data_IF_622575704477
#
_entry.id   IF_622575704477
#
_cell.length_a   1.000
_cell.length_b   1.000
_cell.length_c   1.000
_cell.angle_alpha   90.00
_cell.angle_beta   90.00
_cell.angle_gamma   90.00
#
_symmetry.space_group_name_H-M   'P 1'
#
loop_
_entity.id
_entity.type
_entity.pdbx_description
1 polymer ?
#
# COMPACT_ATOMS: atom_id res chain seq x y z
N UNK A 1 -11.74 3.35 1.16
CA UNK A 1 -12.55 4.87 -0.02
C UNK A 1 -12.48 3.68 -0.85
N UNK A 2 -14.00 3.87 -1.61
CA UNK A 2 -13.42 3.79 -3.07
C UNK A 2 -13.13 3.98 -4.02
N UNK A 3 -11.83 3.06 -4.33
CA UNK A 3 -11.03 2.90 -5.65
C UNK A 3 -12.18 3.58 -6.68
N UNK A 4 -12.46 4.94 -6.57
CA UNK A 4 -13.56 5.98 -7.94
C UNK A 4 -12.19 5.95 -9.05
N UNK A 5 -12.54 5.28 -10.23
CA UNK A 5 -11.65 5.55 -11.58
C UNK A 5 -12.17 7.24 -11.37
N UNK A 6 -11.76 8.30 -11.46
CA UNK A 6 -12.36 9.93 -11.50
C UNK A 6 -12.25 9.82 -12.76
N UNK A 7 -13.58 10.33 -13.68
CA UNK A 7 -13.92 11.13 -14.73
C UNK A 7 -13.15 12.08 -14.79
N UNK A 8 -12.73 12.85 -15.98
CA UNK A 8 -11.86 14.08 -15.76
C UNK A 8 -13.82 15.14 -15.99
N UNK A 9 -13.55 15.88 -15.22
CA UNK A 9 -14.96 16.90 -15.22
C UNK A 9 -15.13 17.73 -16.31
N UNK A 10 -14.16 17.90 -17.28
CA UNK A 10 -14.06 18.49 -18.58
C UNK A 10 -14.37 18.04 -19.54
N UNK A 11 -14.48 17.08 -20.31
CA UNK A 11 -14.03 16.09 -20.95
C UNK A 11 -14.78 14.51 -20.48
N UNK A 12 -15.15 14.04 -19.74
CA UNK A 12 -15.45 12.89 -18.96
C UNK A 12 -14.17 11.87 -19.30
N UNK A 13 -13.60 12.03 -19.84
CA UNK A 13 -12.31 10.78 -20.25
C UNK A 13 -11.78 10.51 -18.99
N UNK A 14 -10.74 9.54 -19.17
CA UNK A 14 -10.48 8.49 -18.22
C UNK A 14 -9.10 9.85 -17.59
N UNK A 15 -8.84 9.72 -16.11
CA UNK A 15 -7.90 10.20 -15.98
C UNK A 15 -6.93 9.55 -15.32
N UNK A 16 -5.48 9.57 -15.38
CA UNK A 16 -4.62 9.05 -15.14
C UNK A 16 -3.70 9.76 -13.97
N UNK A 17 -3.47 9.10 -12.44
CA UNK A 17 -2.84 9.31 -11.39
C UNK A 17 -1.22 9.70 -11.62
N UNK A 18 -0.62 10.41 -11.53
CA UNK A 18 0.89 11.24 -12.45
C UNK A 18 1.36 11.23 -10.73
N UNK A 19 1.87 10.51 -9.94
CA UNK A 19 2.98 9.96 -9.13
C UNK A 19 4.22 11.21 -8.91
N UNK A 20 4.82 11.66 -9.67
CA UNK A 20 5.59 12.29 -9.71
C UNK A 20 5.30 14.02 -9.12
N UNK A 21 3.92 14.11 -9.96
CA UNK A 21 3.06 15.37 -9.56
C UNK A 21 1.92 15.11 -8.11
N UNK A 22 1.51 14.66 -7.54
CA UNK A 22 0.83 13.87 -6.71
C UNK A 22 -0.68 14.72 -7.76
N UNK A 23 -0.88 14.63 -8.37
CA UNK A 23 -2.06 15.19 -8.99
C UNK A 23 -2.66 13.98 -10.31
N UNK A 24 -3.85 13.71 -10.57
CA UNK A 24 -4.75 12.95 -11.58
C UNK A 24 -4.69 14.57 -13.11
N UNK A 25 -4.25 13.68 -14.05
CA UNK A 25 -4.18 14.96 -15.30
C UNK A 25 -5.09 13.67 -16.59
N UNK A 26 -5.43 14.76 -17.33
CA UNK A 26 -6.25 14.54 -18.16
C UNK A 26 -5.40 14.62 -19.91
N UNK A 27 -4.88 13.31 -20.34
CA UNK A 27 -3.90 13.28 -21.23
C UNK A 27 -5.48 13.91 -22.18
N UNK A 28 -6.94 14.22 -22.81
CA UNK A 28 -7.42 14.09 -23.54
C UNK A 28 -7.73 15.84 -23.55
N UNK A 29 -7.45 16.57 -22.37
CA UNK A 29 -7.83 17.93 -22.34
C UNK A 29 -6.92 18.82 -21.52
N UNK A 30 -5.94 18.31 -21.44
CA UNK A 30 -4.72 18.86 -20.55
C UNK A 30 -5.12 19.44 -19.42
N UNK A 31 -5.77 19.27 -18.52
CA UNK A 31 -6.48 19.08 -17.59
C UNK A 31 -5.81 18.73 -16.44
N UNK A 32 -5.29 19.52 -15.00
CA UNK A 32 -4.77 18.48 -13.91
C UNK A 32 -5.27 18.98 -12.52
N UNK A 33 -5.77 18.07 -12.09
CA UNK A 33 -6.75 17.87 -10.62
C UNK A 33 -5.67 17.70 -9.79
N UNK A 34 -5.94 17.89 -8.23
CA UNK A 34 -5.29 17.70 -7.38
C UNK A 34 -6.85 16.55 -6.31
N UNK A 35 -5.77 15.45 -5.81
CA UNK A 35 -6.87 14.35 -5.18
C UNK A 35 -8.08 15.30 -4.13
N UNK A 36 -7.37 16.64 -3.43
CA UNK A 36 -8.96 17.08 -2.86
C UNK A 36 -9.88 17.84 -4.11
N UNK A 37 -9.86 18.42 -5.29
CA UNK A 37 -10.77 18.84 -6.02
C UNK A 37 -11.28 17.85 -6.71
N UNK A 38 -10.93 16.26 -6.61
CA UNK A 38 -11.39 15.19 -7.62
C UNK A 38 -12.23 14.88 -6.21
N UNK A 39 -11.79 14.70 -5.02
CA UNK A 39 -12.81 13.95 -4.02
C UNK A 39 -14.41 15.35 -3.71
N UNK A 40 -13.93 15.94 -3.76
CA UNK A 40 -14.79 17.56 -4.24
C UNK A 40 -15.88 17.18 -5.28
N UNK A 41 -15.85 17.16 -6.24
CA UNK A 41 -16.29 16.88 -7.72
C UNK A 41 -17.36 15.81 -6.98
N UNK A 42 -16.63 14.56 -7.07
CA UNK A 42 -17.22 13.28 -6.61
C UNK A 42 -18.49 13.81 -5.91
N UNK A 43 -17.92 14.07 -4.70
CA UNK A 43 -19.25 14.56 -3.27
C UNK A 43 -20.29 15.02 -3.87
N UNK A 44 -19.77 16.29 -5.22
CA UNK A 44 -21.15 16.55 -5.90
C UNK A 44 -22.23 16.18 -6.86
N UNK A 45 -21.47 15.05 -7.28
CA UNK A 45 -21.76 14.21 -8.43
C UNK A 45 -22.84 12.98 -8.00
N UNK A 46 -22.52 13.16 -6.26
CA UNK A 46 -23.39 11.62 -5.89
C UNK A 46 -24.43 13.11 -4.79
N UNK A 47 -24.62 14.01 -4.97
CA UNK A 47 -25.88 14.86 -4.42
C UNK A 47 -26.78 14.37 -5.76
N UNK A 48 -26.35 14.15 -6.97
CA UNK A 48 -27.39 14.59 -8.02
C UNK A 48 -27.57 12.81 -8.65
N UNK A 49 -27.08 11.81 -7.93
CA UNK A 49 -28.00 10.64 -8.50
C UNK A 49 -28.12 10.21 -6.84
N UNK A 50 -29.87 10.73 -6.79
CA UNK A 50 -30.46 10.44 -5.85
C UNK A 50 -32.10 10.25 -6.26
N UNK A 51 -32.13 9.24 -7.87
CA UNK A 51 -33.31 8.78 -7.58
C UNK A 51 -33.25 8.34 -9.21
N UNK A 52 -33.45 6.52 -8.72
CA UNK A 52 -34.30 5.86 -9.73
C UNK A 52 -34.26 4.72 -8.78
N UNK A 53 -35.07 3.49 -8.80
CA UNK A 53 -35.54 2.28 -7.92
C UNK A 53 -35.57 0.96 -8.78
N UNK A 54 -35.10 0.12 -8.46
CA UNK A 54 -35.34 -1.13 -8.79
C UNK A 54 -34.55 -2.25 -8.13
N UNK A 55 -35.51 -3.38 -7.61
CA UNK A 55 -35.33 -4.43 -6.75
C UNK A 55 -34.80 -5.83 -8.41
N UNK A 56 -34.18 -6.21 -8.20
CA UNK A 56 -34.37 -7.57 -8.52
C UNK A 56 -33.42 -8.57 -7.63
N UNK A 57 -34.21 -9.71 -6.69
CA UNK A 57 -34.26 -10.62 -6.74
C UNK A 57 -32.81 -11.68 -6.62
N UNK A 58 -32.65 -12.40 -5.31
CA UNK A 58 -32.11 -13.16 -5.31
C UNK A 58 -32.93 -14.54 -5.81
N UNK A 59 -32.00 -15.03 -6.88
CA UNK A 59 -31.91 -16.39 -7.02
C UNK A 59 -30.38 -17.46 -7.17
N UNK A 60 -30.40 -18.12 -5.78
CA UNK A 60 -29.27 -18.74 -5.84
C UNK A 60 -29.46 -19.82 -6.85
N UNK A 61 -28.15 -19.85 -7.58
CA UNK A 61 -28.23 -20.95 -8.59
C UNK A 61 -26.15 -21.37 -7.66
N UNK A 62 -26.09 -22.83 -7.30
CA UNK A 62 -24.97 -23.40 -6.73
C UNK A 62 -23.64 -23.44 -8.01
N UNK A 63 -23.39 -22.69 -9.22
CA UNK A 63 -23.17 -22.14 -10.17
C UNK A 63 -22.05 -20.81 -9.82
N UNK A 64 -23.06 -19.86 -8.90
CA UNK A 64 -22.19 -18.66 -8.73
C UNK A 64 -21.45 -18.55 -7.94
N UNK A 65 -21.37 -19.86 -6.63
CA UNK A 65 -20.51 -19.54 -5.56
C UNK A 65 -19.23 -19.44 -5.92
N UNK A 66 -18.82 -19.95 -6.85
CA UNK A 66 -17.03 -19.91 -7.19
C UNK A 66 -16.86 -19.30 -8.37
N UNK A 67 -18.02 -18.27 -9.01
CA UNK A 67 -17.57 -16.91 -10.05
C UNK A 67 -18.69 -16.11 -9.55
N UNK A 68 -17.53 -14.86 -9.23
CA UNK A 68 -18.32 -13.74 -8.89
C UNK A 68 -18.09 -12.70 -10.14
N UNK A 69 -19.39 -12.41 -10.72
CA UNK A 69 -19.71 -11.53 -11.65
C UNK A 69 -19.74 -10.03 -11.46
N UNK A 70 -18.66 -8.95 -12.09
CA UNK A 70 -18.32 -7.66 -11.56
C UNK A 70 -18.10 -6.57 -13.01
N UNK A 71 -18.91 -5.68 -12.74
CA UNK A 71 -19.64 -4.54 -13.50
C UNK A 71 -18.20 -3.66 -14.10
N UNK A 72 -17.55 -3.56 -14.62
CA UNK A 72 -16.56 -2.59 -15.36
C UNK A 72 -17.22 -1.08 -15.64
N UNK A 73 -16.69 -0.16 -14.33
CA UNK A 73 -17.41 1.08 -14.38
C UNK A 73 -16.89 1.89 -15.40
N UNK A 74 -15.68 1.61 -15.81
CA UNK A 74 -15.20 2.44 -17.19
C UNK A 74 -16.14 2.20 -18.54
N UNK A 75 -16.08 1.07 -19.03
CA UNK A 75 -17.56 0.29 -20.33
C UNK A 75 -18.27 -0.32 -20.11
N UNK A 76 -18.67 -0.27 -18.97
CA UNK A 76 -20.40 -1.48 -18.57
C UNK A 76 -20.05 -2.89 -19.03
N UNK A 77 -18.77 -3.37 -18.92
CA UNK A 77 -18.52 -5.01 -19.52
C UNK A 77 -19.12 -5.45 -18.43
N UNK A 78 -19.43 -6.61 -18.36
CA UNK A 78 -19.63 -8.13 -16.98
C UNK A 78 -18.38 -8.54 -17.25
N UNK A 79 -17.35 -8.66 -16.78
CA UNK A 79 -16.35 -9.71 -15.88
C UNK A 79 -16.09 -11.19 -15.38
N UNK A 80 -15.99 -11.86 -15.82
CA UNK A 80 -15.91 -12.85 -14.81
C UNK A 80 -14.95 -13.11 -14.22
N UNK A 81 -14.90 -13.30 -12.51
CA UNK A 81 -13.56 -13.57 -12.09
C UNK A 81 -13.64 -14.59 -10.98
N UNK A 82 -12.33 -15.63 -10.97
CA UNK A 82 -12.35 -16.91 -10.23
C UNK A 82 -12.38 -15.83 -8.40
N UNK A 83 -12.72 -16.87 -7.90
CA UNK A 83 -13.02 -16.81 -6.07
C UNK A 83 -11.28 -16.18 -5.31
N UNK A 84 -10.50 -16.56 -6.53
CA UNK A 84 -9.02 -16.26 -5.21
C UNK A 84 -8.48 -14.81 -5.95
N UNK A 85 -8.90 -14.18 -7.16
CA UNK A 85 -8.05 -13.06 -7.87
C UNK A 85 -8.64 -11.85 -7.57
N UNK A 86 -8.07 -11.22 -6.60
CA UNK A 86 -8.34 -9.70 -6.12
C UNK A 86 -8.40 -8.54 -6.96
N UNK A 87 -7.45 -8.39 -7.85
CA UNK A 87 -7.40 -7.40 -8.50
C UNK A 87 -7.41 -8.09 -10.38
N UNK A 88 -7.92 -7.82 -11.13
CA UNK A 88 -8.01 -8.17 -12.49
C UNK A 88 -7.85 -7.29 -13.40
N UNK A 89 -7.74 -7.16 -14.75
CA UNK A 89 -7.72 -6.02 -15.73
C UNK A 89 -8.92 -6.28 -16.64
N UNK A 90 -10.41 -5.67 -17.03
CA UNK A 90 -10.71 -5.48 -17.72
C UNK A 90 -10.29 -6.15 -18.92
N UNK A 91 -10.98 -7.10 -19.56
CA UNK A 91 -10.82 -7.66 -20.73
C UNK A 91 -10.94 -6.94 -22.29
N UNK A 92 -12.18 -5.96 -21.81
CA UNK A 92 -12.66 -4.90 -22.75
C UNK A 92 -11.55 -3.65 -23.18
N UNK A 93 -11.68 -2.67 -21.61
CA UNK A 93 -10.76 -1.83 -22.03
C UNK A 93 -9.57 -1.31 -21.17
N UNK A 94 -9.17 -2.67 -20.70
CA UNK A 94 -8.15 -2.93 -19.87
C UNK A 94 -7.59 -2.29 -18.92
N UNK A 95 -8.75 -1.65 -18.44
CA UNK A 95 -8.79 -0.93 -16.84
C UNK A 95 -8.69 -2.02 -15.75
N UNK A 96 -7.55 -1.74 -14.86
CA UNK A 96 -7.45 -2.12 -13.86
C UNK A 96 -8.66 -2.21 -12.74
N UNK A 97 -9.79 -3.26 -13.03
CA UNK A 97 -10.91 -3.05 -11.85
C UNK A 97 -10.43 -4.17 -11.02
N UNK A 98 -10.57 -3.34 -9.40
CA UNK A 98 -10.59 -3.46 -8.35
C UNK A 98 -11.69 -3.81 -7.64
N UNK A 99 -11.85 -5.11 -7.20
CA UNK A 99 -13.43 -5.92 -7.12
C UNK A 99 -14.11 -5.61 -5.74
N UNK A 100 -15.32 -4.60 -6.08
CA UNK A 100 -15.43 -3.67 -4.97
C UNK A 100 -15.81 -4.64 -3.61
N UNK A 101 -16.36 -5.85 -3.83
CA UNK A 101 -17.00 -6.54 -2.87
C UNK A 101 -16.17 -7.03 -1.59
N UNK A 102 -14.64 -7.13 -1.99
CA UNK A 102 -13.50 -7.61 -1.27
C UNK A 102 -12.60 -6.41 -0.38
N UNK A 103 -13.23 -4.95 -0.66
CA UNK A 103 -12.55 -4.03 -0.42
C UNK A 103 -13.63 -3.78 0.83
N UNK A 104 -15.07 -3.92 0.91
CA UNK A 104 -16.27 -3.55 2.08
C UNK A 104 -16.07 -4.28 2.98
N UNK A 105 -16.85 -4.00 4.03
CA UNK A 105 -17.08 -4.91 5.07
C UNK A 105 -16.11 -5.08 6.14
N UNK A 106 -15.87 -6.03 6.89
CA UNK A 106 -15.00 -6.37 7.81
C UNK A 106 -13.58 -6.26 7.03
N UNK A 107 -13.05 -6.82 5.90
CA UNK A 107 -12.01 -7.00 5.12
C UNK A 107 -11.50 -4.82 4.90
N UNK A 108 -12.32 -4.19 4.58
CA UNK A 108 -11.93 -3.30 4.47
C UNK A 108 -10.39 -2.29 5.15
N UNK A 109 -9.57 -1.50 4.39
CA UNK A 109 -8.56 -1.38 4.99
C UNK A 109 -8.38 0.24 5.55
N UNK A 110 -8.34 0.51 6.92
CA UNK A 110 -8.31 1.60 7.54
C UNK A 110 -7.29 3.03 6.94
N UNK A 111 -5.92 2.12 5.96
CA UNK A 111 -5.32 3.02 5.13
C UNK A 111 -4.70 2.48 3.83
N UNK A 112 -4.64 2.82 3.01
CA UNK A 112 -3.95 2.84 1.26
C UNK A 112 -3.02 3.78 1.69
N UNK A 113 -2.17 3.04 0.67
CA UNK A 113 -0.64 3.61 0.56
C UNK A 113 -0.59 4.20 -1.22
N UNK A 114 -0.35 5.18 -1.37
CA UNK A 114 -0.53 5.41 -2.66
C UNK A 114 0.44 4.66 -3.13
N UNK A 115 1.00 4.65 -4.35
CA UNK A 115 2.18 4.13 -5.23
C UNK A 115 2.96 5.25 -5.54
N UNK A 116 4.23 5.56 -4.76
CA UNK A 116 5.27 6.50 -5.41
C UNK A 116 6.16 6.13 -6.75
N UNK A 117 6.26 5.17 -6.85
CA UNK A 117 7.55 4.51 -8.03
C UNK A 117 6.42 4.71 -9.00
N UNK A 118 6.89 4.87 -10.08
CA UNK A 118 6.61 4.70 -10.81
C UNK A 118 7.05 3.04 -11.79
N UNK A 119 6.08 2.71 -13.00
CA UNK A 119 6.33 1.80 -13.87
C UNK A 119 8.08 1.13 -14.40
N UNK A 120 8.16 2.56 -14.79
CA UNK A 120 9.36 2.65 -15.44
C UNK A 120 10.50 2.69 -14.65
N UNK A 121 10.59 3.19 -13.45
CA UNK A 121 11.49 3.07 -12.63
C UNK A 121 11.64 1.82 -11.58
N UNK A 122 10.20 1.25 -11.65
CA UNK A 122 10.58 0.06 -11.23
C UNK A 122 10.97 -1.10 -12.02
N UNK A 123 11.02 -1.31 -12.78
CA UNK A 123 11.87 -1.41 -13.88
C UNK A 123 13.21 -1.49 -14.25
N UNK A 124 13.53 -0.07 -13.93
CA UNK A 124 14.72 0.37 -13.62
C UNK A 124 15.67 -0.50 -12.79
N UNK A 125 14.80 -0.06 -11.49
CA UNK A 125 15.39 -1.00 -9.97
C UNK A 125 15.44 -2.55 -10.36
N UNK A 126 14.63 -2.81 -10.67
CA UNK A 126 14.92 -4.25 -10.78
C UNK A 126 15.88 -4.74 -11.84
N UNK A 127 16.35 -4.13 -12.91
CA UNK A 127 17.54 -4.67 -13.65
C UNK A 127 18.67 -4.45 -13.15
N UNK A 128 18.73 -3.15 -12.51
CA UNK A 128 19.99 -3.14 -11.31
C UNK A 128 20.01 -4.20 -10.23
N UNK A 129 19.12 -4.83 -9.60
CA UNK A 129 18.90 -5.75 -8.77
C UNK A 129 19.50 -7.14 -9.62
N UNK A 130 19.50 -6.91 -10.83
CA UNK A 130 19.28 -8.52 -11.00
C UNK A 130 20.96 -8.93 -11.88
N UNK A 131 21.24 -7.08 -12.09
CA UNK A 131 22.24 -7.17 -12.75
C UNK A 131 23.64 -7.28 -11.50
N UNK A 132 23.17 -7.70 -10.08
CA UNK A 132 24.04 -8.13 -8.98
C UNK A 132 24.41 -9.62 -8.38
N UNK A 133 23.50 -10.24 -9.54
CA UNK A 133 23.13 -11.67 -9.08
C UNK A 133 23.58 -12.53 -10.31
N UNK A 134 24.72 -12.85 -10.60
CA UNK A 134 25.87 -13.58 -11.12
C UNK A 134 24.93 -15.39 -12.19
N UNK A 135 24.40 -15.46 -11.43
CA UNK A 135 23.64 -16.79 -11.51
C UNK A 135 22.10 -16.50 -11.97
N UNK A 136 21.81 -15.71 -12.51
CA UNK A 136 20.08 -15.28 -12.71
C UNK A 136 20.13 -15.44 -14.05
N UNK A 137 19.29 -16.85 -14.60
CA UNK A 137 18.99 -16.96 -15.72
C UNK A 137 18.61 -15.91 -16.64
N UNK A 138 19.27 -16.09 -18.38
CA UNK A 138 19.07 -14.87 -18.89
C UNK A 138 17.68 -14.58 -19.44
N UNK A 139 16.50 -15.68 -18.93
CA UNK A 139 15.64 -15.42 -19.68
C UNK A 139 14.29 -14.52 -18.82
N UNK A 140 15.01 -14.39 -17.62
CA UNK A 140 14.91 -13.61 -16.58
C UNK A 140 14.22 -12.15 -16.69
N UNK A 141 15.59 -11.54 -17.20
CA UNK A 141 15.69 -10.27 -18.33
C UNK A 141 14.15 -9.92 -18.94
N UNK A 142 13.87 -10.90 -19.79
CA UNK A 142 13.35 -11.00 -20.83
C UNK A 142 12.05 -9.79 -21.42
N UNK A 143 12.37 -9.36 -22.31
CA UNK A 143 10.92 -8.08 -22.71
C UNK A 143 9.15 -8.72 -21.93
N UNK A 144 9.56 -9.88 -21.70
CA UNK A 144 8.07 -10.25 -21.56
C UNK A 144 7.95 -10.43 -20.07
N UNK A 145 8.78 -10.63 -19.48
CA UNK A 145 9.06 -10.55 -18.05
C UNK A 145 8.69 -9.25 -17.25
N UNK A 146 9.20 -8.30 -17.93
CA UNK A 146 9.18 -7.13 -17.48
C UNK A 146 8.05 -6.24 -17.57
N UNK A 147 7.20 -7.38 -18.50
CA UNK A 147 5.88 -6.89 -18.82
C UNK A 147 4.98 -7.05 -17.89
N UNK A 148 5.26 -7.96 -17.48
CA UNK A 148 4.67 -8.87 -15.85
C UNK A 148 4.76 -8.15 -14.53
N UNK A 149 5.54 -7.09 -14.75
CA UNK A 149 5.42 -6.51 -13.33
C UNK A 149 4.46 -5.69 -13.28
N UNK A 150 3.88 -5.69 -12.02
CA UNK A 150 2.31 -4.92 -11.35
C UNK A 150 2.75 -4.61 -10.30
N UNK A 151 2.03 -3.39 -10.02
CA UNK A 151 1.80 -3.07 -8.72
C UNK A 151 0.87 -3.62 -7.84
N UNK A 152 1.46 -4.36 -7.13
CA UNK A 152 0.09 -5.00 -6.06
C UNK A 152 0.08 -4.34 -4.97
N UNK A 153 -1.05 -4.48 -3.90
CA UNK A 153 -1.25 -4.23 -2.50
C UNK A 153 -1.42 -5.14 -1.90
N UNK A 154 -0.72 -5.47 -0.77
CA UNK A 154 -0.12 -6.33 0.33
C UNK A 154 -1.39 -5.73 1.86
N UNK A 155 -2.28 -6.25 1.91
CA UNK A 155 -2.53 -6.20 3.08
C UNK A 155 -1.84 -6.54 4.62
N UNK A 156 -1.18 -5.28 5.81
CA UNK A 156 -0.49 -5.53 7.00
C UNK A 156 -1.54 -5.23 7.77
N UNK A 157 -1.37 -5.63 9.08
CA UNK A 157 -1.65 -5.06 10.19
C UNK A 157 -0.73 -4.33 10.59
N UNK A 158 -0.97 -3.32 11.40
CA UNK A 158 -0.43 -2.37 12.19
C UNK A 158 -1.18 -2.39 13.25
N UNK A 159 -0.33 -2.24 14.61
CA UNK A 159 -0.58 -2.02 15.60
C UNK A 159 0.41 -0.89 16.77
N UNK A 160 -0.75 -0.12 17.65
CA UNK A 160 0.14 1.10 18.14
C UNK A 160 0.54 0.15 19.80
N UNK A 161 1.57 0.38 20.28
CA UNK A 161 2.81 -0.53 21.30
C UNK A 161 2.74 0.84 22.60
N UNK A 162 2.46 0.58 23.51
CA UNK A 162 2.63 1.12 24.85
C UNK A 162 3.78 0.56 25.57
N UNK A 163 4.90 1.06 25.98
CA UNK A 163 5.74 0.15 26.56
C UNK A 163 6.06 0.71 27.80
N UNK A 164 5.87 0.35 28.69
CA UNK A 164 6.49 1.02 30.06
C UNK A 164 7.91 -0.46 30.81
N UNK A 165 8.97 0.39 30.84
CA UNK A 165 10.15 -0.27 30.99
C UNK A 165 10.73 0.16 32.24
N UNK A 166 11.04 -0.42 33.10
CA UNK A 166 11.60 -0.58 34.28
C UNK A 166 12.88 -1.20 34.14
N UNK A 167 14.28 -0.48 34.30
CA UNK A 167 15.66 -1.49 34.57
C UNK A 167 16.36 -1.15 35.38
N UNK A 168 16.51 -2.03 36.41
CA UNK A 168 17.60 -1.85 37.50
C UNK A 168 19.38 -2.65 37.09
N UNK A 169 19.93 -1.71 37.38
CA UNK A 169 21.10 -2.42 37.06
C UNK A 169 21.77 -1.93 37.97
N UNK A 170 23.52 -3.10 38.16
CA UNK A 170 24.77 -2.28 39.09
C UNK A 170 25.68 -1.74 37.62
N UNK A 171 25.74 -0.43 37.80
CA UNK A 171 27.40 0.12 36.94
C UNK A 171 28.35 0.40 37.83
N UNK A 172 29.29 -0.20 37.04
CA UNK A 172 30.86 -0.41 37.28
C UNK A 172 31.50 0.57 36.94
N UNK A 173 32.07 1.46 37.52
CA UNK A 173 32.93 2.66 36.98
C UNK A 173 34.40 2.23 37.40
N UNK A 174 35.28 1.88 36.41
CA UNK A 174 36.51 1.04 37.29
C UNK A 174 37.82 2.52 36.29
N UNK A 175 38.82 2.64 37.25
CA UNK A 175 39.36 3.74 36.88
C UNK A 175 40.67 3.33 37.73
N UNK A 176 42.20 3.13 36.29
CA UNK A 176 43.01 2.75 36.84
C UNK A 176 44.39 3.19 36.81
N UNK A 177 45.54 3.38 37.23
CA UNK A 177 46.06 4.26 37.26
C UNK A 177 48.06 3.60 37.85
N UNK A 178 48.43 4.05 37.43
CA UNK A 178 50.51 3.53 38.14
C UNK A 178 50.92 4.89 39.11
N UNK A 179 51.41 4.96 40.46
CA UNK A 179 52.08 5.54 40.71
C UNK A 179 53.28 4.78 41.31
N UNK A 180 54.51 5.83 40.95
CA UNK A 180 55.67 4.78 41.40
C UNK A 180 55.68 3.09 40.64
N UNK A 181 56.23 2.27 41.46
CA UNK A 181 56.56 1.14 40.99
C UNK A 181 54.56 0.13 41.45
N UNK A 182 53.80 1.08 41.51
CA UNK A 182 52.33 0.12 42.05
C UNK A 182 51.60 0.54 41.02
N UNK A 183 50.65 -0.36 40.65
CA UNK A 183 49.60 0.12 40.13
C UNK A 183 47.96 -0.06 40.64
N UNK A 184 47.69 0.97 40.73
CA UNK A 184 45.83 0.93 41.90
C UNK A 184 44.62 0.64 40.59
N UNK A 185 43.63 -0.07 41.19
CA UNK A 185 42.59 -0.33 40.32
C UNK A 185 41.27 0.15 41.18
N UNK A 186 40.79 1.09 40.62
CA UNK A 186 39.63 1.18 42.04
C UNK A 186 38.46 1.19 41.06
N UNK A 187 36.78 0.60 41.75
CA UNK A 187 36.31 -0.04 41.29
C UNK A 187 35.25 0.93 42.13
N UNK A 188 34.42 1.66 41.68
CA UNK A 188 33.25 2.28 42.20
C UNK A 188 31.58 1.44 41.77
N UNK A 189 31.03 0.99 42.13
CA UNK A 189 30.11 0.57 42.04
C UNK A 189 28.43 1.62 42.51
N UNK A 190 27.66 1.70 41.47
CA UNK A 190 26.66 2.50 41.43
C UNK A 190 25.40 1.71 41.31
N UNK A 191 24.40 1.41 41.71
CA UNK A 191 23.25 1.35 41.82
C UNK A 191 22.67 2.40 40.62
N UNK A 192 21.95 1.65 39.37
CA UNK A 192 21.45 2.27 38.69
C UNK A 192 19.79 1.95 38.07
N UNK A 193 19.15 2.60 38.54
CA UNK A 193 17.40 2.66 38.14
C UNK A 193 17.38 3.41 37.15
N UNK A 194 15.95 2.68 35.95
CA UNK A 194 16.18 3.63 34.80
C UNK A 194 14.82 3.35 34.78
N UNK A 195 13.96 4.65 34.68
CA UNK A 195 11.99 3.98 33.57
C UNK A 195 12.36 4.65 32.41
N UNK A 196 11.22 4.54 31.61
CA UNK A 196 11.30 4.45 30.44
C UNK A 196 9.49 4.75 30.04
N UNK A 197 8.78 4.83 29.11
CA UNK A 197 7.37 5.03 28.68
C UNK A 197 7.79 5.42 27.35
N UNK A 198 7.89 4.20 26.62
CA UNK A 198 7.92 4.11 25.11
C UNK A 198 6.78 3.60 24.70
N UNK A 199 6.37 4.62 23.33
CA UNK A 199 5.13 5.00 22.85
C UNK A 199 5.65 4.25 21.25
N UNK A 200 4.95 3.30 20.83
CA UNK A 200 5.54 2.87 19.49
C UNK A 200 4.27 3.20 18.32
N UNK A 201 3.97 4.06 17.47
CA UNK A 201 2.30 3.89 16.79
C UNK A 201 3.10 3.41 15.38
N UNK A 202 2.10 2.57 14.86
CA UNK A 202 2.11 2.26 13.15
C UNK A 202 3.16 1.19 13.48
N UNK A 203 3.27 -0.21 14.24
CA UNK A 203 4.09 -1.06 14.10
C UNK A 203 3.69 -2.35 13.55
N UNK A 204 4.17 -2.37 12.47
CA UNK A 204 3.86 -3.51 11.06
C UNK A 204 3.60 -4.93 11.66
N UNK A 205 3.11 -6.13 11.67
CA UNK A 205 3.15 -7.02 12.61
C UNK A 205 4.23 -8.19 11.87
N UNK A 206 5.21 -7.94 11.07
CA UNK A 206 6.29 -8.56 10.65
C UNK A 206 7.20 -8.09 11.30
N UNK A 207 7.29 -6.82 11.93
CA UNK A 207 8.55 -5.91 12.54
C UNK A 207 9.18 -5.39 12.04
N UNK A 208 8.84 -5.49 10.32
CA UNK A 208 10.17 -4.26 9.85
C UNK A 208 10.05 -3.02 10.32
N UNK A 209 11.37 -2.74 10.05
CA UNK A 209 11.67 -1.28 10.63
C UNK A 209 11.32 -0.06 8.67
N UNK A 210 11.04 0.52 9.36
CA UNK A 210 10.52 1.82 8.31
C UNK A 210 11.73 2.69 8.20
#
# INVERSE_FOLDING_TARGET
MDSLGYKCPNCCADIKFSAKDQKFICEYCNSSFTEQEMKEIAAQQEQYHTEEPAEAQQTADEFTEHTAVYSCDSCGATIMADENTAATFCYYCHNPVILQGRVSGEYRPSYVLPFQIDRETAIGHFKDFCKKHKFLPKDFLSAGQQEKIVGLYVPFWVTDVNVNAEMDALGKKIRSWTSGNYSYTETSEYAVARKADVVIRGLPADGASH
#
